data_IF_487387594172
#
_entry.id   IF_487387594172
#
_cell.length_a   1.000
_cell.length_b   1.000
_cell.length_c   1.000
_cell.angle_alpha   90.00
_cell.angle_beta   90.00
_cell.angle_gamma   90.00
#
_symmetry.space_group_name_H-M   'P 1'
#
loop_
_entity.id
_entity.type
_entity.pdbx_description
1 polymer ?
#
# COMPACT_ATOMS: atom_id res chain seq x y z
N UNK A 1 1.60 30.54 34.24
CA UNK A 1 0.97 29.10 34.23
C UNK A 1 0.55 28.71 33.69
N UNK A 2 -0.70 29.72 33.43
CA UNK A 2 -1.31 28.50 31.89
C UNK A 2 -0.74 28.01 30.69
N UNK A 3 0.37 29.36 30.26
CA UNK A 3 0.95 29.00 29.03
C UNK A 3 1.77 27.45 29.20
N UNK A 4 2.52 27.23 30.52
CA UNK A 4 3.01 25.68 30.78
C UNK A 4 2.29 24.41 31.03
N UNK A 5 1.11 25.27 31.30
CA UNK A 5 0.08 23.85 31.63
C UNK A 5 -0.70 23.55 30.40
N UNK A 6 -0.38 24.44 29.32
CA UNK A 6 -1.17 24.52 28.19
C UNK A 6 0.14 23.30 27.48
N UNK A 7 0.97 23.98 27.53
CA UNK A 7 2.28 23.21 26.90
C UNK A 7 2.58 21.43 27.00
N UNK A 8 2.41 21.32 28.76
CA UNK A 8 2.14 19.93 29.21
C UNK A 8 0.88 19.22 28.82
N UNK A 9 0.04 19.63 28.52
CA UNK A 9 -1.67 18.66 28.23
C UNK A 9 -0.81 18.80 26.41
N UNK A 10 -0.54 19.61 25.86
CA UNK A 10 -0.08 19.22 24.63
C UNK A 10 0.74 18.04 24.39
N UNK A 11 2.14 18.06 24.80
CA UNK A 11 2.48 16.97 24.81
C UNK A 11 2.24 15.98 25.26
N UNK A 12 1.24 15.57 26.56
CA UNK A 12 0.72 15.05 26.88
C UNK A 12 0.21 13.74 25.60
N UNK A 13 -1.14 14.84 25.15
CA UNK A 13 -1.50 14.45 23.60
C UNK A 13 -0.50 13.79 23.08
N UNK A 14 0.30 14.71 22.52
CA UNK A 14 1.46 13.86 21.41
C UNK A 14 2.18 12.90 21.46
N UNK A 15 2.39 12.31 23.57
CA UNK A 15 2.91 11.48 23.52
C UNK A 15 2.00 10.16 23.18
N UNK A 16 0.83 10.38 23.61
CA UNK A 16 -0.20 9.66 23.39
C UNK A 16 -0.63 8.88 22.33
N UNK A 17 -0.48 10.02 21.51
CA UNK A 17 -0.85 9.75 20.17
C UNK A 17 0.45 8.89 19.08
N UNK A 18 1.48 9.48 19.57
CA UNK A 18 2.53 8.93 18.82
C UNK A 18 2.76 7.58 19.43
N UNK A 19 2.37 7.02 21.25
CA UNK A 19 2.53 5.79 21.82
C UNK A 19 1.92 4.88 21.42
N UNK A 20 0.13 5.11 20.75
CA UNK A 20 -0.93 4.64 19.94
C UNK A 20 -0.37 4.37 18.63
N UNK A 21 -0.28 5.11 17.60
CA UNK A 21 0.56 4.84 16.28
C UNK A 21 1.73 4.21 16.50
N UNK A 22 2.52 3.83 17.31
CA UNK A 22 4.09 3.27 17.85
C UNK A 22 3.27 1.43 18.45
N UNK A 23 2.34 1.30 19.14
CA UNK A 23 1.80 0.02 19.33
C UNK A 23 1.39 -0.46 18.44
N UNK A 24 0.60 0.62 17.33
CA UNK A 24 -0.30 -0.31 16.68
C UNK A 24 0.63 -0.92 15.49
N UNK A 25 1.75 -0.33 15.09
CA UNK A 25 2.79 -0.87 13.93
C UNK A 25 3.58 -2.01 15.04
N UNK A 26 4.04 -2.30 16.20
CA UNK A 26 4.12 -3.20 16.48
C UNK A 26 3.65 -4.54 16.87
N UNK A 27 2.56 -4.35 16.97
CA UNK A 27 1.27 -5.34 16.78
C UNK A 27 0.86 -5.64 15.25
N UNK A 28 0.83 -4.46 14.26
CA UNK A 28 1.05 -5.46 12.83
C UNK A 28 2.06 -6.24 12.43
N UNK A 29 3.43 -5.59 12.52
CA UNK A 29 4.73 -6.46 12.33
C UNK A 29 4.77 -7.53 13.23
N UNK A 30 3.98 -7.69 14.02
CA UNK A 30 4.52 -9.07 14.90
C UNK A 30 3.77 -10.48 14.35
N UNK A 31 3.11 -10.18 13.55
CA UNK A 31 2.18 -11.33 12.65
C UNK A 31 1.72 -12.19 13.63
N UNK A 32 0.96 -12.22 14.88
CA UNK A 32 0.42 -12.67 15.42
C UNK A 32 -1.29 -12.66 15.37
N UNK A 33 -1.61 -11.48 15.02
CA UNK A 33 -3.11 -11.74 14.43
C UNK A 33 -3.14 -11.13 12.77
N UNK A 34 -3.80 -11.71 12.22
CA UNK A 34 -4.44 -11.14 10.33
C UNK A 34 -4.47 -9.46 10.61
N UNK A 35 -3.80 -8.76 9.78
CA UNK A 35 -3.58 -7.39 9.64
C UNK A 35 -4.90 -7.16 8.78
N UNK A 36 -6.24 -6.38 9.53
CA UNK A 36 -7.05 -6.02 8.49
C UNK A 36 -6.79 -4.77 7.89
N UNK A 37 -7.31 -5.26 6.55
CA UNK A 37 -6.64 -3.80 5.44
C UNK A 37 -8.49 -3.55 5.07
N UNK A 38 -8.76 -2.28 4.92
CA UNK A 38 -10.09 -1.96 4.51
C UNK A 38 -9.71 -1.09 3.36
N UNK A 39 -10.38 -1.35 1.94
CA UNK A 39 -10.22 -1.19 0.95
C UNK A 39 -11.14 -0.39 0.16
N UNK A 40 -10.94 1.02 -0.07
CA UNK A 40 -11.80 1.81 0.01
C UNK A 40 -11.78 2.42 -1.62
N UNK A 41 -12.65 2.16 -2.34
CA UNK A 41 -12.84 2.40 -4.14
C UNK A 41 -13.19 3.92 -3.90
N UNK A 42 -12.71 4.58 -4.73
CA UNK A 42 -12.91 6.24 -5.09
C UNK A 42 -13.22 6.16 -6.93
N UNK A 43 -14.02 6.97 -6.88
CA UNK A 43 -13.84 7.14 -8.33
C UNK A 43 -13.31 8.58 -8.63
N UNK A 44 -11.71 8.37 -9.01
CA UNK A 44 -10.87 9.78 -9.42
C UNK A 44 -10.84 10.67 -10.18
N UNK A 45 -12.21 10.48 -11.30
CA UNK A 45 -12.07 10.62 -12.70
C UNK A 45 -13.58 11.60 -12.79
N UNK A 46 -14.67 10.85 -12.09
CA UNK A 46 -15.81 11.22 -12.60
C UNK A 46 -16.47 10.91 -13.35
N UNK A 47 -15.68 9.95 -13.91
CA UNK A 47 -16.39 9.28 -15.13
C UNK A 47 -17.38 8.25 -14.79
N UNK A 48 -18.47 8.07 -16.15
CA UNK A 48 -19.58 7.02 -16.06
C UNK A 48 -18.90 5.51 -16.33
N UNK A 49 -17.94 5.53 -16.52
CA UNK A 49 -17.13 3.97 -16.88
C UNK A 49 -16.44 3.90 -15.19
N UNK A 50 -15.93 5.19 -14.77
CA UNK A 50 -15.31 4.30 -13.39
C UNK A 50 -16.38 4.24 -12.70
N UNK A 51 -17.31 4.79 -12.57
CA UNK A 51 -18.76 4.10 -11.68
C UNK A 51 -19.35 2.85 -11.74
N UNK A 52 -19.27 2.65 -13.42
CA UNK A 52 -20.02 1.41 -13.41
C UNK A 52 -18.91 0.15 -13.02
N UNK A 53 -17.52 0.53 -13.44
CA UNK A 53 -16.38 -0.55 -12.40
C UNK A 53 -16.47 -0.57 -11.33
N UNK A 54 -16.48 0.21 -10.39
CA UNK A 54 -16.67 0.36 -9.07
C UNK A 54 -17.97 -0.30 -8.88
N UNK A 55 -19.06 -0.28 -9.26
CA UNK A 55 -20.64 -0.82 -9.27
C UNK A 55 -20.19 -2.47 -9.30
N UNK A 56 -19.77 -2.87 -10.61
CA UNK A 56 -19.31 -4.08 -10.60
C UNK A 56 -18.44 -4.60 -9.60
N UNK A 57 -17.81 -4.03 -8.35
CA UNK A 57 -16.57 -4.73 -7.42
C UNK A 57 -17.31 -5.84 -6.41
N UNK A 58 -17.04 -7.11 -6.54
CA UNK A 58 -17.64 -7.90 -5.38
C UNK A 58 -16.97 -8.00 -4.00
N UNK A 59 -17.27 -8.21 -3.08
CA UNK A 59 -16.78 -8.66 -1.57
C UNK A 59 -15.34 -8.99 -1.55
N UNK A 60 -14.83 -10.20 -2.50
CA UNK A 60 -14.32 -10.83 -3.14
C UNK A 60 -12.92 -10.98 -4.07
N UNK A 61 -13.27 -9.05 -4.56
CA UNK A 61 -12.09 -8.53 -5.69
C UNK A 61 -10.77 -8.51 -5.13
N UNK A 62 -10.49 -7.97 -3.90
CA UNK A 62 -9.34 -8.33 -3.39
C UNK A 62 -8.58 -9.94 -2.62
N UNK A 63 -9.65 -10.44 -3.15
CA UNK A 63 -8.73 -11.94 -2.66
C UNK A 63 -7.43 -12.31 -2.55
N UNK A 64 -7.15 -12.22 -3.94
CA UNK A 64 -6.02 -12.52 -4.50
C UNK A 64 -4.85 -12.05 -3.43
N UNK A 65 -5.16 -10.94 -2.89
CA UNK A 65 -4.02 -10.20 -1.79
C UNK A 65 -3.68 -10.83 -0.41
N UNK A 66 -5.21 -11.59 -0.20
CA UNK A 66 -5.07 -12.16 0.85
C UNK A 66 -4.36 -13.65 0.46
N UNK A 67 -4.34 -14.49 -0.42
CA UNK A 67 -3.99 -15.38 -0.81
C UNK A 67 -2.18 -15.23 -0.91
N UNK A 68 -1.83 -14.08 -1.96
CA UNK A 68 -0.84 -13.65 -2.31
C UNK A 68 0.11 -13.72 -0.68
N UNK A 69 0.12 -12.87 -0.13
CA UNK A 69 -0.06 -12.95 1.68
C UNK A 69 0.18 -14.26 2.13
N UNK A 70 -0.42 -15.10 2.45
CA UNK A 70 -0.68 -16.19 2.81
C UNK A 70 0.39 -17.31 1.94
N UNK A 71 0.73 -17.26 0.32
CA UNK A 71 1.58 -17.81 0.24
C UNK A 71 3.39 -17.19 0.04
N UNK A 72 3.42 -15.86 0.46
CA UNK A 72 4.67 -15.38 0.66
C UNK A 72 5.29 -15.35 2.05
N UNK A 73 4.00 -15.68 3.31
CA UNK A 73 4.39 -16.03 4.78
C UNK A 73 4.90 -17.65 4.67
N UNK A 74 4.16 -18.24 3.76
CA UNK A 74 4.22 -19.78 4.09
C UNK A 74 5.76 -20.04 3.42
N UNK A 75 5.98 -18.90 2.16
CA UNK A 75 7.70 -19.25 1.76
C UNK A 75 8.68 -18.82 2.54
N UNK A 76 8.08 -17.79 3.10
CA UNK A 76 9.08 -17.12 4.31
C UNK A 76 8.91 -18.13 5.65
N UNK A 77 8.25 -18.71 5.97
CA UNK A 77 8.31 -19.66 7.31
C UNK A 77 7.68 -19.49 8.23
N UNK A 78 6.68 -18.15 8.18
CA UNK A 78 5.51 -17.92 8.89
C UNK A 78 4.53 -18.78 9.18
N UNK A 79 4.34 -19.01 10.62
CA UNK A 79 3.23 -19.78 11.12
C UNK A 79 1.61 -19.24 11.09
N UNK A 80 1.14 -18.06 10.65
CA UNK A 80 0.89 -17.66 10.33
C UNK A 80 -0.50 -17.50 9.32
N UNK A 81 -1.87 -18.69 9.07
CA UNK A 81 -2.23 -19.18 7.58
C UNK A 81 -2.90 -17.97 6.83
N UNK A 82 -3.46 -16.68 7.45
CA UNK A 82 -4.01 -15.83 7.08
C UNK A 82 -3.53 -14.00 7.77
N UNK A 83 -1.90 -14.15 7.42
CA UNK A 83 -1.34 -12.48 7.63
C UNK A 83 -2.18 -11.27 7.45
N UNK A 84 -3.16 -11.20 6.34
CA UNK A 84 -3.80 -10.20 5.92
C UNK A 84 -5.03 -10.74 5.49
N UNK A 85 -6.20 -9.88 6.19
CA UNK A 85 -7.51 -10.11 6.04
C UNK A 85 -8.14 -8.82 5.13
N UNK A 86 -7.71 -8.59 3.99
CA UNK A 86 -8.41 -7.10 2.86
C UNK A 86 -9.89 -7.53 2.95
N UNK A 87 -10.96 -6.41 3.09
CA UNK A 87 -12.01 -5.98 2.67
C UNK A 87 -12.38 -5.29 1.93
N UNK A 88 -13.42 -5.22 1.30
CA UNK A 88 -13.79 -4.25 -0.06
C UNK A 88 -14.44 -3.29 1.17
N UNK A 89 -14.17 -2.09 1.39
CA UNK A 89 -15.56 -1.21 1.94
C UNK A 89 -16.29 -0.31 1.02
N UNK A 90 -17.59 0.09 1.08
CA UNK A 90 -17.96 0.56 0.33
C UNK A 90 -17.59 2.00 -0.07
N UNK A 91 -17.88 2.20 -1.34
CA UNK A 91 -17.31 3.78 -2.22
C UNK A 91 -17.62 4.78 -1.28
N UNK A 92 -16.48 5.59 -1.77
CA UNK A 92 -16.95 6.80 -0.88
C UNK A 92 -16.77 7.87 -2.44
N UNK A 93 -17.63 8.85 -1.90
CA UNK A 93 -18.07 9.89 -3.39
C UNK A 93 -17.23 11.20 -3.13
N UNK A 94 -16.67 11.18 -2.15
CA UNK A 94 -15.41 12.24 -2.00
C UNK A 94 -14.57 12.13 -2.45
N UNK A 95 -13.85 13.10 -2.80
CA UNK A 95 -11.95 13.04 -3.04
C UNK A 95 -11.08 13.09 -2.11
N UNK A 96 -10.34 12.24 -1.45
CA UNK A 96 -9.04 12.31 -0.72
C UNK A 96 -8.38 13.73 -0.52
N UNK A 97 -7.84 15.05 0.45
CA UNK A 97 -6.75 15.92 0.25
C UNK A 97 -5.75 15.07 -0.77
N UNK A 98 -5.50 16.48 -1.69
CA UNK A 98 -4.20 15.53 -2.62
C UNK A 98 -3.15 16.50 -1.86
N UNK A 99 -1.73 15.60 -2.09
CA UNK A 99 -0.71 15.59 -1.51
C UNK A 99 0.00 16.96 -2.06
N UNK A 100 0.35 17.64 -1.72
CA UNK A 100 1.22 18.85 -1.76
C UNK A 100 1.97 19.00 -2.99
N UNK A 101 2.05 19.64 -4.67
CA UNK A 101 3.13 19.21 -5.24
C UNK A 101 4.33 20.43 -4.66
N UNK A 102 5.46 19.74 -4.57
CA UNK A 102 6.68 20.76 -4.64
C UNK A 102 6.72 21.40 -3.04
N UNK A 103 5.57 20.98 -2.10
CA UNK A 103 5.48 21.72 -0.61
C UNK A 103 6.35 21.73 0.38
N UNK A 104 6.37 22.52 1.25
CA UNK A 104 7.37 22.76 2.60
C UNK A 104 6.85 21.61 3.06
N UNK A 105 7.96 21.89 4.11
CA UNK A 105 7.71 20.10 5.29
C UNK A 105 5.85 20.73 6.11
N UNK A 106 6.31 22.01 6.05
CA UNK A 106 4.67 22.72 6.86
C UNK A 106 3.78 21.72 6.12
N UNK A 107 3.94 21.79 4.79
CA UNK A 107 2.39 21.48 3.73
C UNK A 107 2.19 20.28 4.31
N UNK A 108 3.77 19.38 3.87
CA UNK A 108 3.13 18.23 4.07
C UNK A 108 2.69 17.40 5.30
N UNK A 109 3.16 18.26 6.67
CA UNK A 109 2.65 18.19 8.02
C UNK A 109 1.25 18.22 8.12
N UNK A 110 0.64 19.67 7.21
CA UNK A 110 -0.93 20.03 7.38
C UNK A 110 -1.71 19.07 6.48
N UNK A 111 -0.85 18.53 5.83
CA UNK A 111 -1.89 17.67 4.88
C UNK A 111 -1.83 16.21 5.35
N UNK A 112 -0.97 15.51 6.04
CA UNK A 112 -0.91 14.68 6.94
C UNK A 112 -2.02 15.17 7.82
N UNK A 113 -2.43 15.73 8.43
CA UNK A 113 -3.39 16.04 9.53
C UNK A 113 -4.70 15.88 8.53
N UNK A 114 -4.62 16.76 7.58
CA UNK A 114 -6.35 16.51 6.54
C UNK A 114 -6.46 15.58 6.00
N UNK A 115 -5.38 14.75 6.00
CA UNK A 115 -6.01 12.99 5.35
C UNK A 115 -6.49 12.78 7.07
N UNK A 116 -5.60 12.42 7.90
CA UNK A 116 -6.19 11.64 8.59
C UNK A 116 -7.41 11.84 9.50
N UNK A 117 -7.69 13.64 9.30
CA UNK A 117 -8.94 13.72 9.60
C UNK A 117 -10.27 13.59 8.76
N UNK A 118 -9.78 13.41 7.16
CA UNK A 118 -10.73 13.08 6.39
C UNK A 118 -10.95 11.56 6.25
N UNK A 119 -10.07 10.45 6.47
CA UNK A 119 -10.20 9.41 6.48
C UNK A 119 -10.77 8.75 7.66
N UNK A 120 -11.15 9.39 8.56
CA UNK A 120 -11.45 9.34 9.79
C UNK A 120 -13.07 9.48 9.44
N UNK A 121 -13.32 10.48 9.24
CA UNK A 121 -14.74 10.79 8.45
C UNK A 121 -15.17 9.89 7.26
N UNK A 122 -14.60 9.26 6.78
CA UNK A 122 -15.26 8.26 5.79
C UNK A 122 -14.75 6.85 6.08
N UNK A 123 -14.37 6.93 7.66
CA UNK A 123 -14.41 5.50 7.79
C UNK A 123 -15.70 4.56 7.92
N UNK A 124 -16.14 4.09 7.19
CA UNK A 124 -17.08 3.45 7.10
C UNK A 124 -17.26 1.99 6.76
N UNK A 125 -16.38 0.87 7.34
CA UNK A 125 -16.02 -0.36 7.11
C UNK A 125 -17.03 -0.81 8.20
N UNK A 126 -17.77 -2.24 7.65
CA UNK A 126 -19.06 -2.94 8.39
C UNK A 126 -17.69 -4.12 9.38
N UNK A 127 -18.35 -3.75 10.87
CA UNK A 127 -17.45 -4.83 11.75
C UNK A 127 -16.61 -4.40 12.38
N UNK A 128 -15.28 -5.15 12.08
CA UNK A 128 -14.09 -4.39 13.18
C UNK A 128 -13.43 -3.55 12.46
N UNK A 129 -12.97 -2.70 13.17
CA UNK A 129 -11.67 -1.15 12.78
C UNK A 129 -10.83 -2.43 12.23
N UNK A 130 -10.48 -1.67 10.96
CA UNK A 130 -9.57 -2.25 10.19
C UNK A 130 -8.25 -1.49 10.75
N UNK A 131 -7.14 -2.16 10.74
CA UNK A 131 -5.55 -1.56 10.94
C UNK A 131 -4.86 -0.54 9.86
N UNK A 132 -5.31 -0.97 8.95
CA UNK A 132 -4.98 -0.59 7.19
C UNK A 132 -5.98 -0.03 7.10
N UNK A 133 -5.91 1.56 5.84
CA UNK A 133 -7.39 1.90 5.10
C UNK A 133 -6.39 2.21 4.26
N UNK A 134 -6.70 2.03 2.64
CA UNK A 134 -6.49 2.01 1.45
C UNK A 134 -7.33 2.82 0.78
N UNK A 135 -7.27 4.05 0.27
CA UNK A 135 -8.25 4.92 -0.57
C UNK A 135 -7.43 4.83 -1.88
N UNK A 136 -8.55 3.73 -2.76
CA UNK A 136 -8.17 3.71 -4.17
C UNK A 136 -8.92 4.39 -5.12
N UNK A 137 -8.12 5.22 -6.27
CA UNK A 137 -8.95 6.48 -7.02
C UNK A 137 -8.78 5.58 -7.98
N UNK A 138 -9.82 5.30 -8.72
CA UNK A 138 -9.77 4.63 -9.99
C UNK A 138 -10.11 5.53 -10.72
N UNK A 139 -9.81 5.28 -12.28
CA UNK A 139 -9.74 6.04 -13.03
C UNK A 139 -9.69 5.48 -14.63
N UNK A 140 -10.78 5.80 -15.10
CA UNK A 140 -10.47 5.38 -17.01
C UNK A 140 -9.72 5.26 -17.76
N UNK A 141 -9.12 4.01 -18.12
CA UNK A 141 -8.21 4.15 -19.03
C UNK A 141 -8.42 4.45 -20.38
N UNK A 142 -9.68 4.76 -21.03
CA UNK A 142 -10.15 5.11 -22.07
C UNK A 142 -9.78 7.13 -22.12
N UNK A 143 -9.45 7.62 -20.89
CA UNK A 143 -9.11 9.04 -20.39
C UNK A 143 -7.74 9.22 -20.01
N UNK A 144 -7.00 8.32 -19.57
CA UNK A 144 -5.58 8.47 -18.67
C UNK A 144 -5.05 7.37 -19.40
N UNK A 145 -3.78 7.78 -20.22
CA UNK A 145 -2.82 6.88 -20.11
C UNK A 145 -2.12 5.82 -19.40
N UNK A 146 -1.89 7.37 -18.81
CA UNK A 146 -1.02 6.58 -17.18
C UNK A 146 -1.49 7.39 -15.98
N UNK A 147 -1.46 7.00 -15.00
CA UNK A 147 -1.06 7.62 -13.75
C UNK A 147 0.02 7.82 -12.77
N UNK A 148 -0.43 9.20 -11.93
CA UNK A 148 0.77 9.41 -11.20
C UNK A 148 0.78 8.20 -10.46
N UNK A 149 2.78 8.37 -9.49
CA UNK A 149 2.63 7.45 -8.34
C UNK A 149 1.43 7.54 -7.22
N UNK A 150 1.36 6.22 -6.98
CA UNK A 150 0.37 6.27 -5.57
C UNK A 150 1.39 6.76 -4.26
N UNK A 151 0.61 7.96 -3.25
CA UNK A 151 1.39 8.10 -2.30
C UNK A 151 0.79 7.31 -0.80
N UNK A 152 1.88 6.44 -0.54
CA UNK A 152 1.88 6.49 0.72
C UNK A 152 2.07 7.76 1.89
N UNK A 153 1.05 7.65 2.37
CA UNK A 153 1.06 8.22 4.06
C UNK A 153 2.05 7.53 4.95
N UNK A 154 3.46 8.05 4.61
CA UNK A 154 4.24 7.26 5.11
C UNK A 154 4.64 6.84 6.41
N UNK A 155 3.55 6.71 7.20
CA UNK A 155 3.61 7.00 8.88
C UNK A 155 2.12 6.94 9.65
N UNK A 156 0.71 6.40 8.90
CA UNK A 156 -0.30 6.34 9.07
C UNK A 156 -1.16 5.15 9.25
N UNK A 157 -0.72 4.09 8.27
CA UNK A 157 -1.58 2.51 8.18
C UNK A 157 -2.79 3.50 7.22
N UNK A 158 -2.69 4.62 6.34
CA UNK A 158 -3.49 4.98 5.15
C UNK A 158 -2.44 5.53 4.02
N UNK A 159 -2.89 4.63 2.84
CA UNK A 159 -2.50 4.30 1.78
C UNK A 159 -3.43 5.23 0.68
N UNK A 160 -2.81 6.28 -0.15
CA UNK A 160 -3.48 6.73 -1.53
C UNK A 160 -3.26 6.04 -2.42
N UNK A 161 -4.13 5.72 -3.39
CA UNK A 161 -3.86 4.43 -4.62
C UNK A 161 -4.22 5.00 -6.09
N UNK A 162 -3.63 5.11 -6.58
CA UNK A 162 -3.87 5.20 -8.42
C UNK A 162 -4.53 3.97 -8.66
N UNK A 163 -5.42 3.90 -9.66
CA UNK A 163 -5.76 1.97 -10.09
C UNK A 163 -6.05 3.09 -11.27
N UNK A 164 -6.49 1.75 -12.45
CA UNK A 164 -7.54 1.64 -13.63
C UNK A 164 -8.63 1.29 -13.32
N UNK A 165 -9.68 2.02 -13.78
CA UNK A 165 -11.35 1.12 -13.60
C UNK A 165 -11.65 0.31 -15.03
N UNK A 166 -10.55 -0.96 -15.02
CA UNK A 166 -10.96 -1.85 -16.20
C UNK A 166 -10.62 -3.44 -15.42
N UNK A 167 -11.46 -4.27 -15.79
CA UNK A 167 -11.07 -5.44 -15.32
C UNK A 167 -9.59 -5.91 -16.02
N UNK A 168 -8.85 -6.25 -17.09
CA UNK A 168 -7.77 -5.91 -17.97
C UNK A 168 -6.74 -5.81 -17.03
N UNK A 169 -6.79 -4.85 -16.13
CA UNK A 169 -5.50 -4.09 -15.36
C UNK A 169 -6.13 -4.82 -13.46
N UNK A 170 -6.92 -5.11 -13.68
CA UNK A 170 -7.54 -5.82 -12.39
C UNK A 170 -5.79 -6.65 -11.47
N UNK A 171 -5.35 -7.58 -12.04
CA UNK A 171 -3.90 -7.84 -11.44
C UNK A 171 -2.78 -7.13 -11.46
N UNK A 172 -2.70 -5.88 -12.33
CA UNK A 172 -1.50 -5.17 -11.76
C UNK A 172 -2.20 -4.05 -10.92
N UNK A 173 -3.72 -3.90 -10.90
CA UNK A 173 -4.18 -3.11 -9.57
C UNK A 173 -3.89 -3.97 -8.57
N UNK A 174 -3.70 -5.26 -8.13
CA UNK A 174 -3.65 -6.20 -7.06
C UNK A 174 -1.98 -5.65 -6.90
N UNK A 175 -1.28 -5.54 -7.75
CA UNK A 175 0.26 -5.71 -7.36
C UNK A 175 0.66 -4.37 -6.53
N UNK A 176 0.22 -2.77 -7.51
CA UNK A 176 0.27 -1.73 -6.82
C UNK A 176 -0.75 -1.51 -5.12
N UNK A 177 -1.94 -2.13 -5.45
CA UNK A 177 -2.36 -2.17 -3.96
C UNK A 177 -1.32 -2.62 -2.87
N UNK A 178 -0.82 -4.06 -3.29
CA UNK A 178 0.16 -5.09 -2.30
C UNK A 178 1.30 -4.10 -2.08
N UNK A 179 1.79 -3.49 -3.18
CA UNK A 179 3.31 -2.72 -2.82
C UNK A 179 2.85 -1.63 -1.56
N UNK A 180 2.03 -0.47 -2.06
CA UNK A 180 1.39 0.56 -1.07
C UNK A 180 0.80 -0.32 0.27
N UNK A 181 0.29 -1.57 0.84
CA UNK A 181 0.21 -1.93 1.85
C UNK A 181 1.57 -2.10 2.45
N UNK A 182 2.45 -2.78 2.29
CA UNK A 182 3.91 -3.50 2.53
C UNK A 182 4.33 -1.73 2.76
N UNK A 183 4.62 -0.85 2.00
CA UNK A 183 5.03 0.73 2.42
C UNK A 183 4.23 1.15 3.88
N UNK A 184 2.82 0.59 4.05
CA UNK A 184 2.38 1.32 5.27
C UNK A 184 2.74 0.22 6.83
N UNK A 185 3.64 -0.96 6.25
CA UNK A 185 4.03 -1.54 6.98
C UNK A 185 5.51 -1.52 7.36
N UNK A 186 6.02 -0.67 6.74
CA UNK A 186 7.12 0.05 6.57
C UNK A 186 8.48 -0.69 5.47
N UNK A 187 8.18 -1.32 4.56
CA UNK A 187 8.80 -1.71 3.43
C UNK A 187 9.30 -0.24 2.71
N UNK A 188 10.67 -0.72 1.79
CA UNK A 188 11.08 0.61 1.12
C UNK A 188 11.30 0.27 -0.18
N UNK A 189 10.80 1.13 -1.21
CA UNK A 189 11.70 0.72 -2.50
C UNK A 189 12.84 -0.36 -2.72
N UNK A 190 12.86 -0.83 -3.61
CA UNK A 190 13.81 -1.50 -4.20
C UNK A 190 14.07 -1.32 -5.82
N UNK A 191 14.00 -0.35 -6.39
CA UNK A 191 14.28 0.75 -7.61
C UNK A 191 14.63 1.75 -7.40
N UNK A 192 15.36 1.93 -8.79
CA UNK A 192 15.56 3.39 -8.67
C UNK A 192 14.56 4.60 -8.72
N UNK A 193 15.39 5.79 -8.36
CA UNK A 193 14.21 6.71 -8.75
C UNK A 193 13.74 7.28 -9.81
N UNK A 194 14.99 7.20 -10.77
CA UNK A 194 15.23 8.14 -11.82
C UNK A 194 14.93 6.60 -13.39
N UNK A 195 15.81 6.20 -12.95
CA UNK A 195 15.08 4.79 -13.99
C UNK A 195 14.10 3.58 -13.93
N UNK A 196 13.86 3.85 -12.65
CA UNK A 196 12.93 2.72 -11.90
C UNK A 196 12.89 1.30 -12.53
N UNK A 197 14.24 0.97 -12.66
CA UNK A 197 14.73 -0.54 -12.90
C UNK A 197 14.75 -0.98 -11.16
N UNK A 198 14.67 -2.12 -10.99
CA UNK A 198 14.73 -2.85 -9.68
C UNK A 198 16.64 -2.66 -9.43
N UNK A 199 16.74 -2.54 -8.01
CA UNK A 199 18.10 -2.08 -7.87
C UNK A 199 18.62 -4.07 -7.28
N UNK A 200 19.79 -4.19 -8.29
CA UNK A 200 20.32 -5.14 -7.58
C UNK A 200 21.02 -5.40 -6.54
N UNK A 201 20.68 -6.32 -5.69
CA UNK A 201 20.11 -7.59 -5.89
C UNK A 201 18.81 -7.52 -4.93
N UNK A 202 18.85 -6.18 -4.20
CA UNK A 202 17.21 -6.74 -3.15
C UNK A 202 15.92 -6.98 -4.28
N UNK A 203 16.28 -5.53 -5.04
CA UNK A 203 14.88 -5.59 -6.45
C UNK A 203 15.02 -6.58 -6.99
N UNK A 204 15.49 -7.87 -7.03
CA UNK A 204 15.05 -8.88 -7.74
C UNK A 204 14.61 -10.04 -6.55
N UNK A 205 13.23 -10.53 -7.79
CA UNK A 205 12.91 -11.61 -6.68
C UNK A 205 13.88 -12.87 -6.74
N UNK A 206 14.33 -12.92 -7.73
CA UNK A 206 15.55 -14.60 -7.94
C UNK A 206 16.75 -13.68 -7.97
N UNK A 207 17.56 -13.35 -7.14
CA UNK A 207 18.93 -12.76 -7.49
C UNK A 207 20.41 -13.65 -7.67
N UNK A 208 19.83 -14.54 -7.44
CA UNK A 208 20.62 -16.09 -7.42
C UNK A 208 20.92 -17.00 -8.56
N UNK A 209 19.35 -16.51 -9.66
CA UNK A 209 18.76 -16.84 -10.29
C UNK A 209 20.37 -16.77 -11.43
N UNK A 210 20.30 -18.34 -12.50
CA UNK A 210 21.52 -18.45 -13.74
C UNK A 210 20.72 -18.98 -14.43
N UNK A 211 20.79 -17.91 -15.73
CA UNK A 211 21.40 -16.95 -16.24
C UNK A 211 20.58 -16.16 -15.75
N UNK A 212 20.52 -14.59 -15.51
CA UNK A 212 19.99 -13.65 -14.43
C UNK A 212 19.07 -13.01 -15.04
N UNK A 213 19.02 -12.94 -16.34
CA UNK A 213 17.92 -12.93 -17.40
C UNK A 213 17.11 -13.77 -17.88
N UNK A 214 16.03 -13.37 -18.29
CA UNK A 214 14.97 -12.46 -17.80
C UNK A 214 15.36 -13.65 -16.70
N UNK A 215 14.73 -12.22 -15.50
CA UNK A 215 13.65 -12.92 -13.73
C UNK A 215 12.19 -13.10 -14.67
N UNK A 216 11.72 -14.41 -13.83
CA UNK A 216 10.45 -14.58 -14.00
C UNK A 216 9.24 -13.68 -13.57
N UNK A 217 9.40 -13.31 -11.65
CA UNK A 217 8.92 -12.62 -10.90
C UNK A 217 9.41 -10.83 -10.95
N UNK A 218 8.91 -10.44 -10.50
CA UNK A 218 9.50 -9.31 -9.65
C UNK A 218 9.13 -9.12 -8.26
N UNK A 219 10.54 -8.38 -7.67
CA UNK A 219 10.08 -8.15 -6.26
C UNK A 219 8.96 -7.15 -6.06
N UNK A 220 8.23 -7.53 -4.95
CA UNK A 220 6.97 -6.46 -5.02
C UNK A 220 7.80 -4.83 -4.54
N UNK A 221 8.36 -4.68 -4.34
CA UNK A 221 9.14 -3.49 -3.36
C UNK A 221 10.27 -2.93 -4.77
N UNK A 222 10.49 -3.97 -5.57
CA UNK A 222 11.20 -3.60 -6.76
C UNK A 222 10.28 -2.87 -7.74
N UNK A 223 8.92 -3.58 -8.07
CA UNK A 223 7.76 -3.06 -8.88
C UNK A 223 7.82 -3.41 -10.27
N UNK A 224 8.88 -4.04 -10.56
CA UNK A 224 8.94 -4.62 -12.39
C UNK A 224 9.80 -5.88 -12.24
N UNK A 225 9.67 -6.40 -13.44
CA UNK A 225 10.23 -8.22 -14.20
C UNK A 225 11.65 -7.58 -14.73
N UNK A 226 12.63 -7.58 -14.12
CA UNK A 226 13.97 -7.96 -15.05
C UNK A 226 13.98 -8.22 -15.92
N UNK A 227 13.98 -7.81 -17.26
CA UNK A 227 14.19 -8.43 -18.65
C UNK A 227 15.86 -8.82 -19.01
N UNK A 228 16.54 -7.80 -18.85
CA UNK A 228 17.84 -7.14 -19.24
C UNK A 228 18.44 -6.40 -18.12
N UNK A 229 19.46 -6.24 -18.53
CA UNK A 229 19.50 -4.50 -17.25
C UNK A 229 19.07 -3.30 -17.14
N UNK A 230 19.41 -3.35 -18.64
CA UNK A 230 18.14 -1.94 -18.72
C UNK A 230 16.69 -2.05 -19.28
N UNK A 231 16.42 -3.17 -18.55
CA UNK A 231 14.88 -2.80 -19.31
C UNK A 231 13.96 -4.02 -18.49
N UNK A 232 13.07 -3.37 -17.49
CA UNK A 232 12.45 -3.90 -16.55
C UNK A 232 10.59 -4.15 -17.36
N UNK A 233 9.79 -5.51 -16.94
CA UNK A 233 8.43 -5.06 -17.43
C UNK A 233 7.37 -4.86 -16.04
N UNK A 234 6.42 -4.78 -16.72
CA UNK A 234 5.19 -4.48 -15.77
C UNK A 234 4.58 -5.58 -15.16
N UNK A 235 4.25 -6.02 -14.08
CA UNK A 235 3.50 -7.14 -13.75
C UNK A 235 2.08 -7.11 -14.45
N UNK A 236 1.52 -7.91 -14.66
CA UNK A 236 0.40 -8.05 -15.45
C UNK A 236 -0.88 -8.70 -14.17
N UNK A 237 -0.32 -9.96 -13.26
CA UNK A 237 -0.70 -10.11 -12.06
C UNK A 237 0.21 -10.38 -10.98
N UNK A 238 -0.35 -10.42 -9.47
CA UNK A 238 -0.02 -10.68 -8.33
C UNK A 238 0.64 -12.16 -8.41
N UNK A 239 0.51 -13.25 -9.30
CA UNK A 239 1.06 -14.12 -9.35
C UNK A 239 2.59 -13.95 -9.70
N UNK A 240 3.09 -12.95 -10.69
CA UNK A 240 4.04 -12.48 -11.00
C UNK A 240 5.34 -11.62 -9.97
N UNK A 241 4.48 -11.61 -8.81
CA UNK A 241 5.46 -11.15 -7.99
C UNK A 241 5.94 -12.06 -6.56
N UNK A 242 6.56 -11.65 -5.76
CA UNK A 242 7.50 -12.22 -4.71
C UNK A 242 7.95 -11.59 -3.53
N UNK A 243 7.32 -11.71 -2.53
CA UNK A 243 8.30 -10.50 -1.43
C UNK A 243 9.83 -11.27 -1.58
N UNK A 244 10.75 -10.43 -1.18
CA UNK A 244 12.33 -10.65 -1.51
C UNK A 244 12.39 -10.82 0.56
N UNK A 245 13.72 -11.44 0.55
CA UNK A 245 14.24 -11.36 1.90
C UNK A 245 14.52 -9.90 2.60
N UNK A 246 14.86 -9.10 1.55
CA UNK A 246 15.09 -7.77 2.06
C UNK A 246 13.72 -7.23 2.70
N UNK A 247 12.59 -6.87 1.97
CA UNK A 247 11.24 -6.99 2.12
C UNK A 247 10.63 -7.55 2.84
N UNK A 248 10.56 -8.77 3.38
CA UNK A 248 10.70 -9.60 4.52
C UNK A 248 11.21 -9.13 6.20
N UNK A 249 12.56 -8.79 5.62
CA UNK A 249 13.07 -8.31 7.07
C UNK A 249 12.50 -6.80 7.15
N UNK A 250 12.02 -6.20 6.33
CA UNK A 250 11.82 -4.68 6.38
C UNK A 250 10.29 -4.48 7.54
N UNK A 251 9.30 -5.35 7.14
CA UNK A 251 7.76 -5.77 7.76
C UNK A 251 7.81 -7.15 9.28
N UNK A 252 8.94 -7.38 8.99
CA UNK A 252 9.34 -8.30 10.33
C UNK A 252 8.84 -9.51 10.37
N UNK A 253 9.08 -9.94 8.93
CA UNK A 253 8.36 -11.88 8.77
C UNK A 253 9.95 -12.31 8.95
N UNK A 254 11.11 -11.53 8.86
CA UNK A 254 12.64 -12.73 9.29
C UNK A 254 13.24 -11.31 10.38
N UNK A 255 13.69 -11.89 11.00
CA UNK A 255 15.10 -11.60 11.68
C UNK A 255 16.12 -10.96 10.70
N UNK A 256 16.68 -9.95 10.76
CA UNK A 256 17.89 -8.77 10.18
C UNK A 256 19.27 -10.09 10.41
#
# INVERSE_FOLDING_TARGET
>A
MFKLLRIAILLLILATVAQEAWLARSRAASWQDPLRVAIYPINGDGSPATTGYLNGLRPNAFAAIDEFFAEEARRHGLAIARPVAATLAPVVNELPPQPPRGGSAFDNILWSLKMRWWAWRHDAVPGMKPQVRLFVLYFDPARNDSLPHSVGVQRGMIGLINAFATQGMAGSNAVIITHELLHTLGATDKYEAYSNLPSFPDGYAEPDRTPRYPQVFAEIMGGRIPVTESRADIPESIDQVLIGPGTATEIGWRKP
#
